data_IF_960781291534
#
_entry.id   IF_960781291534
#
_cell.length_a   1.000
_cell.length_b   1.000
_cell.length_c   1.000
_cell.angle_alpha   90.00
_cell.angle_beta   90.00
_cell.angle_gamma   90.00
#
_symmetry.space_group_name_H-M   'P 1'
#
loop_
_entity.id
_entity.type
_entity.pdbx_description
1 polymer ?
#
# COMPACT_ATOMS: atom_id res chain seq x y z
N UNK A 1 -7.58 -13.54 -19.18
CA UNK A 1 -8.71 -12.85 -18.56
C UNK A 1 -8.30 -12.63 -17.06
N UNK A 2 -8.70 -11.36 -16.53
CA UNK A 2 -8.24 -10.52 -15.05
C UNK A 2 -9.49 -10.91 -14.70
N UNK A 3 -9.39 -11.22 -12.84
CA UNK A 3 -10.36 -11.72 -12.09
C UNK A 3 -10.53 -10.60 -10.97
N UNK A 4 -11.84 -9.94 -10.79
CA UNK A 4 -11.87 -9.02 -9.77
C UNK A 4 -12.66 -9.49 -8.34
N UNK A 5 -12.52 -10.16 -7.37
CA UNK A 5 -13.19 -10.64 -6.43
C UNK A 5 -14.30 -9.41 -5.90
N UNK A 6 -15.52 -9.15 -5.98
CA UNK A 6 -16.40 -8.45 -5.36
C UNK A 6 -17.16 -8.93 -4.48
N UNK A 7 -16.52 -8.36 -3.27
CA UNK A 7 -17.22 -8.93 -1.46
C UNK A 7 -17.88 -7.74 -0.79
N UNK A 8 -19.15 -7.08 -0.45
CA UNK A 8 -19.95 -6.16 0.19
C UNK A 8 -19.69 -4.80 -0.59
N UNK A 9 -19.60 -5.15 -1.90
CA UNK A 9 -19.41 -3.70 -2.85
C UNK A 9 -18.05 -3.26 -2.87
N UNK A 10 -17.24 -3.72 -2.31
CA UNK A 10 -15.71 -4.01 -2.40
C UNK A 10 -15.50 -4.73 -3.88
N UNK A 11 -14.61 -4.41 -4.49
CA UNK A 11 -13.96 -4.85 -5.98
C UNK A 11 -12.33 -4.87 -5.65
N UNK A 12 -12.12 -6.01 -5.76
CA UNK A 12 -10.56 -6.65 -4.64
C UNK A 12 -9.87 -7.23 -5.77
N UNK A 13 -8.55 -7.06 -6.29
CA UNK A 13 -7.82 -7.52 -6.84
C UNK A 13 -6.34 -8.29 -6.16
N UNK A 14 -6.21 -9.82 -5.81
CA UNK A 14 -5.54 -10.01 -4.65
C UNK A 14 -4.03 -10.48 -5.83
N UNK A 15 -4.07 -10.45 -6.87
CA UNK A 15 -2.33 -10.59 -7.43
C UNK A 15 -1.93 -9.42 -7.91
N UNK A 16 -0.55 -9.83 -7.41
CA UNK A 16 0.61 -8.33 -8.28
C UNK A 16 0.39 -7.92 -9.39
N UNK A 17 0.35 -9.87 -10.16
CA UNK A 17 0.61 -9.17 -11.38
C UNK A 17 -0.57 -8.71 -12.29
N UNK A 18 -1.36 -9.08 -12.05
CA UNK A 18 -3.15 -8.48 -12.59
C UNK A 18 -2.78 -6.90 -12.28
N UNK A 19 -2.33 -6.56 -11.06
CA UNK A 19 -2.19 -4.88 -10.72
C UNK A 19 -1.23 -4.23 -11.44
N UNK A 20 -0.63 -4.84 -11.45
CA UNK A 20 0.21 -4.31 -12.97
C UNK A 20 -0.44 -4.38 -14.04
N UNK A 21 -0.66 -5.37 -14.37
CA UNK A 21 -1.37 -4.97 -16.14
C UNK A 21 -2.56 -4.21 -16.40
N UNK A 22 -3.51 -4.09 -14.54
CA UNK A 22 -4.09 -2.88 -14.52
C UNK A 22 -3.58 -1.25 -14.85
N UNK A 23 -2.93 -1.59 -14.39
CA UNK A 23 -1.89 -0.04 -14.14
C UNK A 23 -1.18 0.45 -15.50
N UNK A 24 -0.87 -0.76 -16.15
CA UNK A 24 0.49 -0.11 -16.97
C UNK A 24 -0.53 -0.37 -18.48
N UNK A 25 -1.76 -1.16 -18.62
CA UNK A 25 -2.18 -1.57 -19.93
C UNK A 25 -3.43 -1.23 -20.10
N UNK A 26 -3.97 -0.63 -18.53
CA UNK A 26 -5.23 0.08 -19.03
C UNK A 26 -5.56 0.88 -18.18
N UNK A 27 -4.61 1.76 -17.41
CA UNK A 27 -4.53 2.86 -16.97
C UNK A 27 -5.21 2.91 -15.79
N UNK A 28 -5.60 2.38 -14.84
CA UNK A 28 -6.24 1.94 -13.33
C UNK A 28 -5.51 1.49 -12.27
N UNK A 29 -5.62 2.10 -11.45
CA UNK A 29 -4.37 2.68 -10.44
C UNK A 29 -4.64 2.09 -9.51
N UNK A 30 -6.09 2.27 -8.83
CA UNK A 30 -7.16 1.65 -7.57
C UNK A 30 -6.14 1.95 -6.22
N UNK A 31 -6.69 1.34 -4.99
CA UNK A 31 -5.96 1.78 -4.08
C UNK A 31 -5.41 0.21 -3.69
N UNK A 32 -4.30 -0.10 -2.94
CA UNK A 32 -3.59 -1.19 -2.30
C UNK A 32 -4.09 -0.80 -0.67
N UNK A 33 -4.96 -1.92 -0.34
CA UNK A 33 -5.51 -1.98 1.01
C UNK A 33 -4.27 -3.00 1.64
N UNK A 34 -4.00 -3.04 2.85
CA UNK A 34 -3.49 -3.95 3.65
C UNK A 34 -2.01 -3.53 4.57
N UNK A 35 -2.24 -4.04 5.66
CA UNK A 35 -1.45 -2.90 6.52
C UNK A 35 -0.05 -3.86 7.27
N UNK A 36 1.37 -3.59 6.69
CA UNK A 36 2.58 -3.94 7.44
C UNK A 36 2.52 -3.14 8.90
N UNK A 37 2.01 -3.83 10.00
CA UNK A 37 2.45 -3.23 11.44
C UNK A 37 3.14 -2.19 11.63
N UNK A 38 4.42 -2.27 11.20
CA UNK A 38 5.66 -1.86 11.24
C UNK A 38 5.99 -0.65 10.29
N UNK A 39 5.31 -0.26 9.29
CA UNK A 39 5.52 0.55 8.09
C UNK A 39 4.18 1.54 8.24
N UNK A 40 4.11 2.69 8.60
CA UNK A 40 2.82 3.41 8.50
C UNK A 40 3.17 3.78 7.16
N UNK A 41 2.54 4.02 6.33
CA UNK A 41 2.44 4.74 4.83
C UNK A 41 3.57 3.54 3.61
N UNK A 42 3.39 1.99 3.74
CA UNK A 42 4.13 1.32 2.72
C UNK A 42 2.74 0.73 1.91
N UNK A 43 1.52 0.63 3.05
CA UNK A 43 0.77 0.05 2.31
C UNK A 43 0.11 0.77 1.27
N UNK A 44 0.20 2.09 1.30
CA UNK A 44 -0.18 2.60 -0.27
C UNK A 44 0.29 2.46 -1.50
N UNK A 45 1.84 1.92 -1.04
CA UNK A 45 2.37 1.08 -2.16
C UNK A 45 2.81 -0.16 -2.16
N UNK A 46 2.79 -1.26 -1.31
CA UNK A 46 3.40 -2.33 -1.24
C UNK A 46 2.43 -3.45 -0.47
N UNK A 47 1.08 -3.02 -0.90
CA UNK A 47 -0.34 -4.27 0.00
C UNK A 47 -0.79 -4.19 -0.98
N UNK A 48 -1.02 -5.61 -0.58
CA UNK A 48 -2.52 -5.79 -1.57
C UNK A 48 -3.47 -6.70 -0.82
N UNK A 49 -4.75 -6.59 -1.15
CA UNK A 49 -5.25 -6.36 -2.54
C UNK A 49 -5.79 -4.99 -2.59
N UNK A 50 -5.32 -5.18 -3.99
CA UNK A 50 -5.56 -2.97 -5.00
C UNK A 50 -7.64 -3.40 -4.53
N UNK A 51 -7.72 -2.71 -4.33
CA UNK A 51 -9.81 -2.43 -4.01
C UNK A 51 -9.53 -1.11 -5.35
N UNK A 52 -10.75 -1.43 -5.95
CA UNK A 52 -10.62 -0.58 -7.25
C UNK A 52 -12.01 0.33 -6.38
N UNK A 53 -11.95 1.48 -7.05
CA UNK A 53 -13.66 2.09 -7.21
C UNK A 53 -14.72 1.31 -7.65
N UNK A 54 -16.02 1.51 -7.30
CA UNK A 54 -16.94 1.13 -8.74
C UNK A 54 -17.01 1.43 -9.78
N UNK A 55 -16.53 2.34 -10.28
CA UNK A 55 -16.29 2.98 -11.34
C UNK A 55 -15.09 2.66 -12.25
N UNK A 56 -14.35 2.36 -11.82
CA UNK A 56 -13.17 1.51 -12.30
C UNK A 56 -13.43 -0.05 -12.41
N UNK A 57 -13.61 -0.60 -11.76
CA UNK A 57 -14.40 -2.32 -11.67
C UNK A 57 -15.40 -2.18 -12.68
N UNK A 58 -16.43 -1.63 -12.93
CA UNK A 58 -17.49 -1.24 -14.24
C UNK A 58 -16.91 -1.26 -15.47
N UNK A 59 -15.91 -0.20 -15.59
CA UNK A 59 -15.19 -0.09 -16.76
C UNK A 59 -14.32 -1.28 -17.19
N UNK A 60 -13.64 -1.55 -16.42
CA UNK A 60 -13.01 -3.18 -16.51
C UNK A 60 -13.53 -4.27 -17.13
N UNK A 61 -15.28 -4.31 -16.24
CA UNK A 61 -16.07 -5.27 -16.69
C UNK A 61 -16.79 -5.17 -17.82
N UNK A 62 -16.98 -3.69 -17.97
CA UNK A 62 -17.52 -3.30 -19.69
C UNK A 62 -16.93 -3.49 -20.91
N UNK A 63 -15.44 -3.20 -20.73
CA UNK A 63 -14.50 -3.64 -21.27
C UNK A 63 -13.84 -4.53 -21.80
N UNK A 64 -14.50 -6.06 -20.85
CA UNK A 64 -13.96 -7.75 -20.93
C UNK A 64 -12.81 -7.66 -20.36
N UNK A 65 -12.18 -6.66 -20.04
CA UNK A 65 -10.48 -6.82 -19.50
C UNK A 65 -10.68 -7.60 -18.27
N UNK A 66 -11.96 -7.74 -17.37
CA UNK A 66 -11.53 -8.36 -15.81
C UNK A 66 -13.12 -8.69 -15.98
N UNK A 67 -13.69 -10.14 -15.38
CA UNK A 67 -14.49 -10.98 -14.90
C UNK A 67 -14.47 -10.42 -13.09
N UNK A 68 -15.86 -9.94 -12.95
CA UNK A 68 -16.26 -9.72 -11.53
C UNK A 68 -16.65 -11.08 -11.29
N UNK A 69 -16.48 -11.23 -9.75
CA UNK A 69 -16.83 -12.83 -9.15
C UNK A 69 -16.98 -12.45 -7.58
N UNK A 70 -17.90 -13.36 -7.33
CA UNK A 70 -18.54 -13.27 -5.53
C UNK A 70 -18.37 -14.11 -5.56
N UNK A 71 -17.66 -14.79 -4.08
CA UNK A 71 -17.26 -15.68 -3.63
C UNK A 71 -18.31 -16.53 -1.98
N UNK A 72 -18.94 -16.96 -1.50
CA UNK A 72 -19.59 -17.51 -0.70
C UNK A 72 -18.90 -17.09 0.17
N UNK A 73 -19.55 -16.59 1.53
CA UNK A 73 -18.99 -16.18 2.73
C UNK A 73 -18.64 -17.49 3.65
N UNK A 74 -17.64 -17.95 4.20
CA UNK A 74 -17.36 -19.26 5.20
C UNK A 74 -18.52 -18.34 6.37
N UNK A 75 -19.34 -18.82 7.31
CA UNK A 75 -19.52 -18.82 8.13
C UNK A 75 -18.52 -18.55 8.93
N UNK A 76 -18.95 -17.61 10.02
CA UNK A 76 -17.45 -16.70 10.83
C UNK A 76 -17.34 -18.18 11.66
N UNK A 77 -18.59 -19.14 12.73
CA UNK A 77 -18.64 -20.12 13.45
C UNK A 77 -17.76 -21.09 12.87
N UNK A 78 -17.64 -21.58 11.82
CA UNK A 78 -17.02 -22.76 11.40
C UNK A 78 -15.08 -22.31 10.89
N UNK A 79 -14.59 -20.95 11.58
CA UNK A 79 -13.05 -20.53 11.33
C UNK A 79 -12.74 -21.26 12.75
N UNK A 80 -13.43 -21.76 13.27
CA UNK A 80 -12.46 -22.47 14.59
C UNK A 80 -10.85 -23.60 13.90
N UNK A 81 -11.27 -24.50 13.18
CA UNK A 81 -10.12 -25.06 12.49
C UNK A 81 -9.06 -24.13 11.92
N UNK A 82 -9.94 -23.10 11.30
CA UNK A 82 -9.11 -22.28 10.27
C UNK A 82 -7.41 -21.42 11.28
N UNK A 83 -8.36 -21.06 12.32
CA UNK A 83 -7.75 -20.37 13.14
C UNK A 83 -6.86 -21.32 14.18
N UNK A 84 -7.29 -22.58 14.09
CA UNK A 84 -6.32 -23.57 15.05
C UNK A 84 -4.73 -23.81 14.23
N UNK A 85 -5.27 -23.97 13.09
CA UNK A 85 -3.95 -24.10 11.91
C UNK A 85 -3.33 -23.12 11.82
N UNK A 86 -3.98 -21.95 11.49
CA UNK A 86 -2.99 -20.33 11.56
C UNK A 86 -2.27 -20.03 12.69
N UNK A 87 -2.45 -20.71 13.92
CA UNK A 87 -1.71 -20.37 15.24
C UNK A 87 -0.53 -21.47 15.28
N UNK A 88 -0.93 -22.74 14.76
CA UNK A 88 0.03 -23.58 14.54
C UNK A 88 0.70 -23.48 13.87
N UNK A 89 0.59 -23.12 12.39
CA UNK A 89 1.80 -22.74 11.42
C UNK A 89 2.51 -21.26 11.94
N UNK A 90 2.13 -20.04 13.13
CA UNK A 90 2.70 -19.29 13.50
C UNK A 90 3.78 -19.60 14.49
N UNK A 91 3.83 -20.24 15.26
CA UNK A 91 4.37 -21.11 16.30
C UNK A 91 5.45 -21.50 15.55
N UNK A 92 5.33 -22.62 14.49
CA UNK A 92 6.52 -23.66 13.62
C UNK A 92 7.13 -22.31 13.10
N UNK A 93 6.39 -21.29 12.63
CA UNK A 93 7.21 -20.14 11.73
C UNK A 93 8.37 -19.36 12.99
N UNK A 94 8.01 -19.23 14.00
CA UNK A 94 8.91 -18.57 15.17
C UNK A 94 9.70 -19.64 15.85
N UNK A 95 9.61 -20.42 15.69
CA UNK A 95 10.77 -21.83 16.55
C UNK A 95 11.82 -22.13 15.02
N UNK A 96 11.56 -22.21 13.89
CA UNK A 96 12.23 -21.78 12.60
C UNK A 96 13.09 -20.61 12.52
N UNK A 97 12.64 -19.67 12.46
CA UNK A 97 13.07 -18.21 12.68
C UNK A 97 13.87 -17.99 13.81
N UNK A 98 13.28 -18.44 15.01
CA UNK A 98 14.12 -18.31 15.98
C UNK A 98 15.36 -19.47 15.92
N UNK A 99 15.53 -20.21 15.49
CA UNK A 99 16.87 -21.40 15.37
C UNK A 99 17.74 -20.42 14.20
N UNK A 100 17.16 -20.15 13.33
CA UNK A 100 18.23 -19.70 12.20
C UNK A 100 18.83 -18.54 12.51
N UNK A 101 17.73 -17.57 13.53
CA UNK A 101 18.36 -16.17 14.46
C UNK A 101 19.44 -16.55 15.48
N UNK A 102 19.31 -18.17 15.86
CA UNK A 102 20.40 -18.40 17.03
C UNK A 102 21.76 -18.60 16.28
N UNK A 103 21.74 -19.68 15.03
CA UNK A 103 22.75 -20.07 14.34
C UNK A 103 23.50 -18.81 13.42
N UNK A 104 22.77 -17.74 12.53
CA UNK A 104 23.24 -16.20 12.55
C UNK A 104 24.05 -15.54 13.49
N UNK A 105 23.68 -15.63 14.35
CA UNK A 105 24.25 -14.89 15.39
C UNK A 105 25.41 -16.07 16.13
N UNK A 106 25.35 -17.06 16.07
CA UNK A 106 26.50 -17.82 16.26
C UNK A 106 27.64 -17.45 15.32
N UNK A 107 27.35 -17.76 14.27
CA UNK A 107 27.69 -17.70 13.03
C UNK A 107 28.83 -15.81 12.95
N UNK A 108 28.18 -15.30 13.19
CA UNK A 108 28.75 -13.54 13.46
C UNK A 108 29.67 -13.64 14.47
N UNK A 109 29.39 -13.88 15.71
CA UNK A 109 30.06 -14.40 17.10
C UNK A 109 31.82 -15.15 16.45
N UNK A 110 31.49 -16.06 16.07
CA UNK A 110 32.73 -16.55 15.41
C UNK A 110 33.47 -15.80 14.50
N UNK A 111 32.89 -15.11 13.70
CA UNK A 111 33.77 -14.45 12.79
C UNK A 111 34.29 -12.89 13.32
N UNK A 112 33.37 -12.42 14.57
CA UNK A 112 33.91 -11.58 15.42
C UNK A 112 35.20 -12.07 16.52
N UNK A 113 34.99 -13.18 17.07
CA UNK A 113 35.78 -13.61 17.97
C UNK A 113 37.85 -13.76 16.86
N UNK A 114 37.20 -14.20 15.67
CA UNK A 114 38.46 -13.79 14.44
C UNK A 114 39.20 -12.83 14.46
N UNK A 115 38.39 -11.88 14.19
CA UNK A 115 39.18 -10.19 13.69
C UNK A 115 39.53 -9.82 15.44
N UNK A 116 38.67 -9.74 16.21
CA UNK A 116 39.63 -9.64 17.91
C UNK A 116 40.59 -10.29 17.76
N UNK A 117 40.60 -11.66 17.94
CA UNK A 117 42.21 -12.54 17.86
C UNK A 117 43.25 -11.71 17.11
N UNK A 118 43.24 -11.55 15.74
CA UNK A 118 43.64 -10.31 14.71
C UNK A 118 44.15 -9.04 15.55
N UNK A 119 42.90 -8.85 15.84
CA UNK A 119 43.24 -7.04 16.15
C UNK A 119 44.16 -7.55 17.49
N UNK A 120 44.07 -8.21 18.57
CA UNK A 120 44.67 -8.40 19.95
C UNK A 120 46.41 -8.63 19.58
N UNK A 121 46.70 -9.79 18.67
CA UNK A 121 48.04 -9.93 18.04
C UNK A 121 48.48 -8.98 17.73
N UNK A 122 48.06 -8.70 16.37
CA UNK A 122 48.76 -7.16 15.49
C UNK A 122 48.92 -6.09 16.74
N UNK A 123 47.93 -5.59 17.96
CA UNK A 123 48.16 -4.60 18.98
C UNK A 123 49.69 -5.33 19.77
N UNK A 124 49.49 -6.52 20.31
CA UNK A 124 51.01 -7.22 20.51
C UNK A 124 52.15 -7.39 19.61
N UNK A 125 51.62 -7.66 18.85
CA UNK A 125 53.34 -7.06 17.49
C UNK A 125 53.51 -5.76 18.04
N UNK A 126 52.45 -4.74 17.75
CA UNK A 126 52.56 -3.56 17.74
C UNK A 126 53.55 -2.67 19.37
N UNK A 127 53.05 -3.31 20.35
CA UNK A 127 53.90 -3.01 21.81
C UNK A 127 54.96 -3.82 21.45
N UNK A 128 54.98 -5.04 21.04
CA UNK A 128 56.49 -5.59 21.00
C UNK A 128 57.90 -4.70 20.58
N UNK A 129 57.02 -3.99 18.69
CA UNK A 129 58.05 -3.42 18.29
C UNK A 129 58.40 -2.22 19.12
N UNK A 130 57.13 -1.13 19.87
CA UNK A 130 57.81 -0.44 20.63
C UNK A 130 58.52 -0.53 21.91
N UNK A 131 58.62 -1.79 22.23
CA UNK A 131 59.46 -2.13 23.14
C UNK A 131 60.93 -2.47 23.12
N UNK A 132 61.36 -2.22 21.36
CA UNK A 132 62.49 -3.04 21.04
C UNK A 132 63.08 -1.27 20.85
N UNK A 133 62.33 0.19 21.04
CA UNK A 133 63.11 0.98 20.47
C UNK A 133 62.78 1.91 21.48
N UNK A 134 63.23 2.13 22.95
CA UNK A 134 63.71 2.91 23.84
C UNK A 134 63.98 2.21 24.81
N UNK A 135 65.05 1.92 25.65
CA UNK A 135 65.29 2.09 26.74
C UNK A 135 65.84 3.33 27.45
N UNK A 136 65.20 3.91 28.27
CA UNK A 136 64.98 4.89 29.56
C UNK A 136 63.51 5.38 29.54
N UNK A 137 63.26 5.11 31.30
CA UNK A 137 62.89 6.18 31.99
C UNK A 137 61.09 6.40 32.04
N UNK A 138 60.87 5.45 33.07
CA UNK A 138 60.04 6.07 34.53
C UNK A 138 58.74 7.77 33.97
N UNK A 139 57.50 6.89 34.04
CA UNK A 139 56.95 7.26 34.89
C UNK A 139 55.43 6.92 35.21
N UNK A 140 55.12 6.85 36.66
CA UNK A 140 53.65 5.51 37.25
C UNK A 140 52.52 6.95 36.74
N UNK A 141 51.74 6.17 36.08
CA UNK A 141 50.48 6.50 35.13
C UNK A 141 49.11 5.31 35.69
N UNK A 142 48.10 5.59 36.51
CA UNK A 142 46.84 4.89 37.09
C UNK A 142 46.44 4.17 35.80
N UNK A 143 46.36 2.84 35.94
CA UNK A 143 45.52 2.28 35.68
C UNK A 143 44.05 1.97 35.56
N UNK A 144 42.94 2.65 34.61
CA UNK A 144 41.64 2.68 34.45
C UNK A 144 41.47 1.28 34.20
N UNK A 145 41.08 0.48 35.33
CA UNK A 145 40.57 -1.19 34.98
C UNK A 145 39.04 -0.62 34.73
N UNK A 146 39.08 -0.96 33.70
CA UNK A 146 38.01 -1.29 32.09
C UNK A 146 37.45 -2.65 32.98
N UNK A 147 36.82 -3.04 34.01
CA UNK A 147 35.99 -4.03 34.14
C UNK A 147 35.02 -4.27 33.18
N UNK A 148 35.24 -4.62 31.52
CA UNK A 148 34.87 -5.11 31.17
C UNK A 148 33.70 -6.63 31.69
N UNK A 149 32.78 -5.83 32.15
CA UNK A 149 31.63 -6.86 32.10
C UNK A 149 31.73 -8.62 31.38
N UNK A 150 31.36 -9.69 32.02
CA UNK A 150 32.10 -10.45 30.95
C UNK A 150 30.71 -10.17 30.06
N UNK A 151 30.78 -11.35 29.18
CA UNK A 151 29.85 -11.38 28.06
C UNK A 151 28.42 -11.97 29.02
N UNK A 152 27.34 -11.22 28.96
CA UNK A 152 26.07 -12.38 29.48
C UNK A 152 25.80 -13.38 28.85
N UNK A 153 26.14 -14.62 29.11
CA UNK A 153 26.21 -15.78 28.35
C UNK A 153 24.62 -16.03 28.00
N UNK A 154 23.72 -14.98 28.18
CA UNK A 154 21.99 -15.18 27.86
C UNK A 154 22.34 -14.23 26.39
N UNK A 155 22.56 -15.62 25.43
CA UNK A 155 21.82 -15.14 24.14
C UNK A 155 20.13 -14.78 24.40
N UNK A 156 20.36 -13.30 23.66
CA UNK A 156 19.02 -12.96 23.65
C UNK A 156 18.02 -13.27 22.89
N UNK A 157 16.77 -14.47 23.38
CA UNK A 157 16.00 -15.17 22.46
C UNK A 157 15.56 -13.63 21.26
N UNK A 158 15.00 -14.45 20.13
CA UNK A 158 14.26 -13.57 18.90
C UNK A 158 13.30 -13.09 19.86
N UNK A 159 12.93 -11.81 19.72
CA UNK A 159 11.76 -11.40 20.65
C UNK A 159 10.51 -11.73 19.47
N UNK A 160 9.35 -12.14 19.99
CA UNK A 160 8.09 -12.29 19.19
C UNK A 160 7.38 -11.24 18.60
N UNK A 161 7.70 -10.15 18.75
CA UNK A 161 7.71 -8.72 17.78
C UNK A 161 8.39 -8.97 16.64
N UNK A 162 9.78 -9.53 16.84
CA UNK A 162 10.69 -9.61 15.64
C UNK A 162 10.56 -10.65 14.54
N UNK A 163 9.36 -11.39 14.62
CA UNK A 163 8.67 -12.17 13.88
C UNK A 163 8.31 -12.21 12.32
N UNK A 164 8.86 -12.54 11.81
CA UNK A 164 8.66 -12.20 9.86
C UNK A 164 7.48 -12.79 9.72
N UNK A 165 6.50 -12.27 9.41
CA UNK A 165 5.30 -13.01 9.14
C UNK A 165 5.35 -12.75 7.34
N UNK A 166 4.99 -14.19 6.66
CA UNK A 166 4.85 -14.15 5.42
C UNK A 166 3.29 -13.68 5.04
N UNK A 167 3.58 -12.44 3.74
CA UNK A 167 2.42 -11.71 3.46
C UNK A 167 2.05 -12.60 1.99
N UNK A 168 1.00 -12.65 2.02
CA UNK A 168 0.22 -13.48 0.78
C UNK A 168 0.00 -12.71 -0.35
N UNK A 169 1.10 -12.76 -1.12
CA UNK A 169 1.09 -11.48 -2.84
C UNK A 169 -0.08 -12.14 -4.14
N UNK A 170 -0.66 -13.28 -3.68
CA UNK A 170 -1.68 -13.64 -4.01
C UNK A 170 -2.55 -14.58 -3.13
N UNK A 171 -3.87 -14.21 -3.72
CA UNK A 171 -5.34 -15.42 -3.41
C UNK A 171 -5.53 -16.32 -4.24
N UNK A 172 -5.71 -17.77 -4.01
CA UNK A 172 -6.46 -18.69 -4.85
C UNK A 172 -7.24 -18.18 -5.02
N UNK A 173 -7.62 -18.16 -6.45
CA UNK A 173 -9.24 -18.09 -6.74
C UNK A 173 -10.34 -19.38 -5.87
N UNK A 174 -11.35 -18.14 -5.58
CA UNK A 174 -12.60 -19.37 -4.72
C UNK A 174 -13.08 -20.50 -5.34
N UNK A 175 -12.61 -21.32 -4.62
CA UNK A 175 -13.19 -22.18 -5.61
C UNK A 175 -14.89 -22.48 -6.15
N UNK A 176 -15.36 -21.76 -5.09
CA UNK A 176 -16.87 -21.64 -5.24
C UNK A 176 -17.22 -20.31 -5.93
N UNK A 177 -16.04 -19.55 -6.35
CA UNK A 177 -16.58 -18.08 -6.72
C UNK A 177 -17.68 -18.47 -7.83
N UNK A 178 -18.48 -17.41 -8.35
CA UNK A 178 -19.12 -17.26 -9.06
C UNK A 178 -19.19 -15.98 -9.77
N UNK A 179 -19.23 -16.35 -11.30
CA UNK A 179 -19.76 -14.79 -12.05
C UNK A 179 -21.04 -13.85 -11.54
N UNK A 180 -20.31 -12.47 -11.64
CA UNK A 180 -21.34 -11.34 -10.95
C UNK A 180 -21.38 -10.34 -12.13
N UNK A 181 -22.88 -10.12 -12.40
CA UNK A 181 -23.13 -9.05 -13.60
C UNK A 181 -22.98 -7.97 -12.77
N UNK A 182 -22.63 -7.00 -13.23
CA UNK A 182 -23.08 -6.10 -13.01
C UNK A 182 -23.84 -5.11 -13.66
N UNK A 183 -24.57 -5.30 -14.26
CA UNK A 183 -25.61 -4.39 -14.94
C UNK A 183 -26.86 -5.05 -13.97
N UNK A 184 -26.82 -6.20 -12.84
CA UNK A 184 -28.08 -6.35 -11.78
C UNK A 184 -27.51 -6.31 -10.38
N UNK A 185 -28.47 -4.98 -9.83
CA UNK A 185 -27.99 -4.97 -8.20
C UNK A 185 -28.55 -6.30 -7.95
N UNK A 186 -27.47 -6.25 -6.87
CA UNK A 186 -27.22 -7.55 -5.87
C UNK A 186 -26.59 -6.81 -4.29
N UNK A 187 -26.10 -8.07 -3.63
CA UNK A 187 -25.58 -7.93 -1.99
C UNK A 187 -23.99 -7.33 -2.83
N UNK A 188 -23.04 -7.82 -3.13
CA UNK A 188 -22.01 -7.21 -3.96
C UNK A 188 -21.82 -6.44 -4.68
N UNK A 189 -23.03 -5.68 -5.39
CA UNK A 189 -22.75 -4.88 -6.44
C UNK A 189 -24.12 -4.27 -6.12
N UNK A 190 -24.25 -3.00 -5.24
CA UNK A 190 -25.70 -2.10 -4.95
C UNK A 190 -25.68 -0.87 -5.81
N UNK A 191 -24.49 -0.85 -6.64
CA UNK A 191 -24.40 -0.06 -7.50
C UNK A 191 -24.99 0.14 -8.97
N UNK A 192 -25.64 -1.03 -9.71
CA UNK A 192 -26.74 -0.96 -10.70
C UNK A 192 -27.06 -0.35 -10.84
N UNK A 193 -27.51 0.73 -11.90
CA UNK A 193 -29.00 1.43 -12.02
C UNK A 193 -29.17 2.45 -10.97
N UNK A 194 -28.11 2.77 -10.50
CA UNK A 194 -28.07 3.93 -9.29
C UNK A 194 -27.72 5.13 -9.83
N UNK A 195 -28.51 6.78 -9.98
CA UNK A 195 -28.43 7.59 -10.78
C UNK A 195 -26.99 8.01 -10.37
N UNK A 196 -26.46 8.41 -8.87
CA UNK A 196 -25.29 8.70 -8.61
C UNK A 196 -23.71 8.24 -8.86
N UNK A 197 -24.10 6.90 -9.64
CA UNK A 197 -22.99 5.52 -10.29
C UNK A 197 -23.07 6.04 -11.58
N UNK A 198 -24.55 6.34 -12.44
CA UNK A 198 -24.37 6.62 -13.59
C UNK A 198 -23.94 7.38 -13.92
N UNK A 199 -24.06 8.90 -13.40
CA UNK A 199 -23.29 10.33 -12.86
C UNK A 199 -21.63 10.11 -13.33
N UNK A 200 -21.40 9.70 -12.49
CA UNK A 200 -19.86 9.27 -11.56
C UNK A 200 -19.31 8.48 -12.72
N UNK A 201 -19.84 7.28 -12.85
CA UNK A 201 -19.38 6.51 -14.10
C UNK A 201 -19.03 7.14 -15.56
N UNK A 202 -20.26 7.54 -15.90
CA UNK A 202 -20.19 8.88 -17.78
C UNK A 202 -18.98 9.27 -17.29
N UNK A 203 -18.55 10.61 -16.31
CA UNK A 203 -17.75 11.06 -16.36
C UNK A 203 -16.31 10.62 -16.11
N UNK A 204 -15.63 9.36 -15.84
CA UNK A 204 -14.93 8.43 -15.02
C UNK A 204 -14.32 7.85 -16.57
N UNK A 205 -15.55 7.58 -17.35
CA UNK A 205 -15.29 6.96 -18.72
C UNK A 205 -14.72 8.06 -19.70
N UNK A 206 -15.30 9.26 -19.54
CA UNK A 206 -14.81 9.82 -20.81
C UNK A 206 -13.18 10.66 -20.23
N UNK A 207 -12.99 10.82 -19.09
CA UNK A 207 -11.95 11.41 -18.66
C UNK A 207 -10.94 9.91 -19.02
N UNK A 208 -10.90 8.86 -18.68
CA UNK A 208 -10.49 7.33 -18.80
C UNK A 208 -10.29 7.29 -20.24
N UNK A 209 -10.80 7.52 -21.01
CA UNK A 209 -11.09 7.69 -22.85
C UNK A 209 -10.12 8.61 -23.00
N UNK A 210 -9.89 10.04 -22.31
CA UNK A 210 -9.24 10.92 -22.70
C UNK A 210 -7.73 10.73 -22.21
N UNK A 211 -7.48 9.85 -21.49
CA UNK A 211 -5.55 9.22 -20.91
C UNK A 211 -5.44 9.89 -19.71
N UNK A 212 -6.63 10.32 -19.09
CA UNK A 212 -6.18 10.94 -17.59
C UNK A 212 -6.28 9.61 -16.81
N UNK A 213 -5.25 9.21 -15.58
CA UNK A 213 -5.74 8.60 -14.44
C UNK A 213 -6.87 9.08 -13.76
N UNK A 214 -7.47 8.47 -12.58
CA UNK A 214 -8.50 8.65 -12.19
C UNK A 214 -8.24 8.22 -10.45
N UNK A 215 -7.85 8.91 -9.32
CA UNK A 215 -8.82 8.53 -8.34
C UNK A 215 -9.35 9.01 -6.98
N UNK A 216 -10.42 8.39 -5.87
CA UNK A 216 -10.80 9.28 -5.01
C UNK A 216 -10.36 10.53 -4.49
N UNK A 217 -11.40 11.59 -4.67
CA UNK A 217 -10.74 13.03 -4.16
C UNK A 217 -12.15 13.36 -2.82
N UNK A 218 -12.14 12.27 -2.10
CA UNK A 218 -12.93 12.93 -0.91
C UNK A 218 -12.08 13.39 -0.13
N UNK A 219 -10.66 13.71 0.60
CA UNK A 219 -10.00 14.62 0.69
C UNK A 219 -9.81 15.48 0.46
N UNK A 220 -10.35 15.74 -0.85
CA UNK A 220 -10.23 17.25 -1.39
C UNK A 220 -11.36 18.18 -1.41
N UNK A 221 -12.78 17.31 -1.04
CA UNK A 221 -13.87 17.81 -1.41
C UNK A 221 -14.43 17.62 -2.92
N UNK A 222 -13.97 16.58 -3.55
CA UNK A 222 -14.55 16.19 -5.02
C UNK A 222 -14.36 14.93 -4.84
N UNK A 223 -15.16 14.88 -6.33
CA UNK A 223 -15.28 13.06 -6.34
C UNK A 223 -14.06 12.38 -6.99
N UNK A 224 -13.04 12.89 -7.99
CA UNK A 224 -12.17 12.30 -8.49
C UNK A 224 -10.93 13.32 -8.23
N UNK A 225 -9.51 12.70 -8.19
CA UNK A 225 -8.48 13.64 -8.85
C UNK A 225 -8.15 12.97 -9.96
N UNK A 226 -7.65 13.95 -10.85
CA UNK A 226 -7.62 13.73 -12.41
C UNK A 226 -5.98 14.25 -12.70
N UNK A 227 -5.52 12.86 -12.95
CA UNK A 227 -3.39 12.85 -13.34
C UNK A 227 -3.71 13.05 -14.90
N UNK A 228 -2.96 14.07 -15.23
CA UNK A 228 -2.37 13.31 -16.91
C UNK A 228 -1.62 12.57 -16.69
N UNK A 229 -1.33 11.27 -15.91
CA UNK A 229 -0.57 9.91 -16.25
C UNK A 229 -0.36 9.08 -14.94
N UNK A 230 0.20 8.31 -14.58
CA UNK A 230 -0.07 6.54 -13.32
C UNK A 230 0.25 8.02 -12.19
N UNK A 231 -0.48 7.91 -11.19
CA UNK A 231 -0.15 9.05 -9.97
C UNK A 231 0.83 8.49 -9.20
N UNK A 232 1.72 7.49 -9.61
CA UNK A 232 2.65 7.29 -8.85
C UNK A 232 4.17 7.94 -9.20
N UNK A 233 3.87 8.82 -10.43
CA UNK A 233 4.91 9.56 -11.16
C UNK A 233 4.54 11.02 -11.04
N UNK A 234 2.75 11.26 -11.56
CA UNK A 234 1.99 12.67 -11.19
C UNK A 234 1.67 13.27 -10.68
N UNK A 235 1.50 14.26 -10.35
CA UNK A 235 0.76 14.87 -9.07
C UNK A 235 -0.87 15.11 -10.09
N UNK A 236 -1.73 15.37 -9.11
CA UNK A 236 -3.31 15.66 -9.89
C UNK A 236 -2.98 16.94 -10.25
N UNK A 237 -3.47 17.21 -11.33
CA UNK A 237 -3.94 18.77 -11.90
C UNK A 237 -5.30 19.27 -11.33
N UNK A 238 -6.21 18.23 -11.32
CA UNK A 238 -7.93 18.62 -11.14
C UNK A 238 -8.06 17.77 -10.17
N UNK A 239 -8.85 18.84 -9.32
CA UNK A 239 -10.24 17.90 -8.64
C UNK A 239 -11.54 17.99 -9.43
N UNK A 240 -12.22 17.17 -9.82
CA UNK A 240 -13.34 16.79 -10.37
C UNK A 240 -14.67 16.72 -9.56
N UNK A 241 -15.44 17.39 -9.83
CA UNK A 241 -16.61 17.43 -9.04
C UNK A 241 -18.13 16.78 -9.99
N UNK A 242 -18.35 16.20 -9.82
CA UNK A 242 -19.96 15.52 -10.81
C UNK A 242 -21.05 16.03 -10.82
N UNK A 243 -21.81 16.64 -11.50
CA UNK A 243 -23.04 16.97 -11.04
C UNK A 243 -23.97 17.06 -12.44
N UNK A 244 -24.95 16.61 -12.01
CA UNK A 244 -26.35 16.67 -13.03
C UNK A 244 -26.43 17.73 -13.88
N UNK A 245 -26.85 17.77 -15.20
CA UNK A 245 -26.82 19.35 -15.64
C UNK A 245 -27.87 20.05 -15.13
N UNK A 246 -28.97 19.75 -14.79
CA UNK A 246 -29.94 20.75 -14.15
C UNK A 246 -29.74 20.78 -12.64
N UNK A 247 -29.21 19.80 -11.91
CA UNK A 247 -28.45 20.20 -10.64
C UNK A 247 -28.16 21.65 -10.20
N UNK A 248 -28.94 22.26 -9.39
CA UNK A 248 -28.91 23.76 -8.47
C UNK A 248 -27.43 23.19 -7.96
N UNK A 249 -26.41 24.28 -7.93
CA UNK A 249 -25.15 24.49 -7.08
C UNK A 249 -25.64 25.10 -5.97
N UNK A 250 -25.08 24.91 -4.85
CA UNK A 250 -25.07 25.50 -3.58
C UNK A 250 -24.01 26.27 -3.69
N UNK A 251 -24.13 27.89 -3.57
CA UNK A 251 -22.85 29.12 -3.54
C UNK A 251 -22.23 28.38 -2.41
N UNK A 252 -22.25 28.22 -1.57
CA UNK A 252 -21.62 27.80 -0.37
C UNK A 252 -20.72 26.57 -1.11
N UNK A 253 -21.01 25.28 -1.41
CA UNK A 253 -20.66 24.21 -2.03
C UNK A 253 -19.27 25.04 -3.31
N UNK A 254 -19.85 25.54 -3.92
CA UNK A 254 -18.94 26.10 -4.87
C UNK A 254 -17.84 26.86 -4.46
N UNK A 255 -18.04 28.13 -3.04
CA UNK A 255 -16.80 28.23 -2.76
C UNK A 255 -16.14 27.44 -1.25
N UNK A 256 -16.74 26.49 -0.90
CA UNK A 256 -15.71 25.88 -0.48
C UNK A 256 -14.88 25.10 -1.24
N UNK A 257 -15.71 24.60 -2.41
CA UNK A 257 -14.57 23.32 -3.53
C UNK A 257 -13.85 24.79 -3.86
N UNK A 258 -13.83 25.83 -4.32
CA UNK A 258 -12.67 26.61 -4.84
C UNK A 258 -11.97 26.64 -3.44
N UNK A 259 -11.81 27.19 -2.16
CA UNK A 259 -10.86 27.01 -1.31
C UNK A 259 -10.28 26.13 -1.33
N UNK A 260 -10.78 24.67 -0.85
CA UNK A 260 -10.07 23.66 -1.11
C UNK A 260 -8.89 23.25 -2.19
N UNK A 261 -9.91 23.59 -3.31
CA UNK A 261 -8.70 23.82 -4.65
C UNK A 261 -7.43 24.50 -4.67
N UNK A 262 -7.51 25.20 -4.37
CA UNK A 262 -6.58 26.58 -4.50
C UNK A 262 -5.50 26.81 -2.91
N UNK A 263 -5.88 25.77 -1.99
CA UNK A 263 -5.41 25.46 -0.79
C UNK A 263 -3.98 24.50 -1.41
N UNK A 264 -4.54 23.63 -2.21
CA UNK A 264 -3.55 22.15 -2.88
C UNK A 264 -3.22 22.38 -4.04
N UNK A 265 -3.35 23.83 -4.70
CA UNK A 265 -2.69 24.72 -6.03
C UNK A 265 -3.62 23.48 -6.81
N UNK A 266 -4.96 23.03 -7.16
CA UNK A 266 -5.81 22.54 -8.12
C UNK A 266 -6.20 22.72 -8.75
N UNK A 267 -6.73 22.59 -9.73
CA UNK A 267 -8.09 23.59 -10.36
C UNK A 267 -9.49 22.57 -10.34
N UNK A 268 -10.63 23.13 -9.64
CA UNK A 268 -11.59 22.57 -9.52
C UNK A 268 -12.08 22.21 -11.22
N UNK A 269 -12.50 21.17 -11.58
CA UNK A 269 -13.20 20.87 -12.62
C UNK A 269 -15.05 20.71 -12.31
N UNK A 270 -15.88 21.12 -12.78
CA UNK A 270 -17.32 21.04 -12.72
C UNK A 270 -17.57 20.59 -13.82
N UNK A 271 -18.39 18.86 -13.78
CA UNK A 271 -18.21 17.71 -14.71
C UNK A 271 -19.75 17.51 -15.11
N UNK A 272 -20.21 17.84 -15.97
CA UNK A 272 -21.80 17.29 -15.91
C UNK A 272 -22.02 16.57 -17.58
N UNK A 273 -22.28 15.04 -17.61
CA UNK A 273 -22.86 14.56 -18.90
C UNK A 273 -23.55 14.81 -19.59
N UNK A 274 -23.89 15.54 -20.80
CA UNK A 274 -25.32 15.80 -21.71
C UNK A 274 -25.57 15.07 -22.08
N UNK A 275 -26.76 14.60 -22.61
CA UNK A 275 -27.62 13.88 -23.49
C UNK A 275 -27.16 13.60 -24.71
N UNK A 276 -25.93 14.24 -24.99
CA UNK A 276 -25.87 13.86 -26.60
C UNK A 276 -24.19 12.28 -26.37
N UNK A 277 -23.92 12.57 -25.01
CA UNK A 277 -23.02 11.44 -24.74
C UNK A 277 -22.06 11.94 -24.34
N UNK A 278 -21.74 13.19 -24.36
CA UNK A 278 -20.79 13.75 -23.85
C UNK A 278 -20.67 14.98 -22.63
N UNK A 279 -19.20 14.74 -22.42
CA UNK A 279 -18.86 15.60 -20.84
C UNK A 279 -18.40 16.92 -21.08
N UNK A 280 -19.47 17.97 -20.39
CA UNK A 280 -18.96 19.28 -20.52
C UNK A 280 -17.81 19.58 -19.07
N UNK A 281 -16.70 20.53 -19.34
CA UNK A 281 -16.46 20.58 -17.99
C UNK A 281 -16.27 22.39 -18.13
N UNK A 282 -16.24 22.68 -16.90
CA UNK A 282 -16.02 23.64 -16.27
C UNK A 282 -14.96 24.01 -15.48
N UNK A 283 -13.78 24.87 -15.65
CA UNK A 283 -13.04 24.85 -14.30
C UNK A 283 -12.96 26.60 -13.95
N UNK A 284 -13.11 26.17 -12.45
CA UNK A 284 -13.18 27.56 -11.57
C UNK A 284 -11.86 27.60 -11.06
N UNK A 285 -11.30 28.84 -11.39
CA UNK A 285 -9.84 29.15 -10.36
C UNK A 285 -9.98 30.39 -10.10
N UNK A 286 -9.52 30.80 -8.79
CA UNK A 286 -9.58 31.52 -7.43
C UNK A 286 -9.16 32.77 -8.15
N UNK A 287 -9.98 33.61 -8.50
CA UNK A 287 -9.23 35.57 -8.79
C UNK A 287 -9.14 36.43 -7.33
N UNK A 288 -7.86 36.42 -6.84
CA UNK A 288 -7.71 37.29 -6.57
C UNK A 288 -8.29 38.67 -7.10
N UNK A 289 -8.62 39.64 -6.54
CA UNK A 289 -9.15 40.72 -6.60
C UNK A 289 -7.25 41.27 -6.55
N UNK A 290 -6.31 41.81 -7.91
CA UNK A 290 -5.14 42.27 -7.61
C UNK A 290 -6.07 43.90 -7.72
#
# INVERSE_FOLDING_TARGET
MLVVEVANGRSLVWGAEAVQALRERLGVGGRTVGALPRGPRQNSRLGLPLLLMPEEARLLAEIGAVTLVSAPRPDPRHHSLALTSFKRQQEQSFQEQSALAAEARETRRQELLEKITEGQAAKKQKLEQASGASASQEAAGERPSSSQAGPSNGVAPLPRSALLVQLATARPRPVKARPLDWRVQSKDWPHAGRPAHELRYSIYRDLWERGFFLSAAGKFGGDFLVYPGDPLRFHAHYIAQCWAPEDPIPLQDLVAAGRLGTSVRKTLLLCSPQPDGKVVYTSLQWASLQ
#
